data_IF_490679734801
#
_entry.id   IF_490679734801
#
_cell.length_a   1.000
_cell.length_b   1.000
_cell.length_c   1.000
_cell.angle_alpha   90.00
_cell.angle_beta   90.00
_cell.angle_gamma   90.00
#
_symmetry.space_group_name_H-M   'P 1'
#
loop_
_entity.id
_entity.type
_entity.pdbx_description
1 polymer ?
#
# COMPACT_ATOMS: atom_id res chain seq x y z
N UNK A 1 12.51 57.97 -50.04
CA UNK A 1 12.47 57.04 -49.01
C UNK A 1 12.12 55.53 -49.14
N UNK A 2 13.00 54.78 -49.08
CA UNK A 2 12.68 53.45 -47.77
C UNK A 2 12.02 52.94 -47.87
N UNK A 3 11.91 51.64 -48.14
CA UNK A 3 12.34 49.88 -47.22
C UNK A 3 11.43 49.64 -46.43
N UNK A 4 11.39 48.52 -46.75
CA UNK A 4 10.87 47.55 -45.90
C UNK A 4 9.87 47.22 -45.19
N UNK A 5 9.45 45.77 -45.45
CA UNK A 5 9.01 44.43 -44.62
C UNK A 5 9.18 45.04 -42.93
N UNK A 6 8.46 44.02 -42.64
CA UNK A 6 8.23 42.76 -41.11
C UNK A 6 7.01 42.25 -40.86
N UNK A 7 6.03 41.16 -40.72
CA UNK A 7 6.55 40.71 -39.93
C UNK A 7 4.68 40.00 -39.43
N UNK A 8 4.38 38.59 -39.43
CA UNK A 8 4.18 37.12 -38.77
C UNK A 8 3.54 37.73 -37.50
N UNK A 9 3.11 36.61 -36.94
CA UNK A 9 2.22 36.47 -35.89
C UNK A 9 0.73 35.90 -35.56
N UNK A 10 0.75 34.66 -37.07
CA UNK A 10 -0.72 33.95 -36.39
C UNK A 10 -0.49 32.68 -35.39
N UNK A 11 -1.41 33.19 -34.41
CA UNK A 11 -1.79 32.07 -33.35
C UNK A 11 -1.32 30.40 -33.24
N UNK A 12 -0.50 30.25 -31.87
CA UNK A 12 -0.53 29.54 -30.99
C UNK A 12 -1.08 28.51 -31.38
N UNK A 13 -1.17 27.43 -32.25
CA UNK A 13 -2.01 25.66 -31.72
C UNK A 13 -0.72 25.04 -31.21
N UNK A 14 -1.28 25.01 -29.82
CA UNK A 14 -0.78 24.35 -29.00
C UNK A 14 -1.24 22.75 -28.53
N UNK A 15 -0.80 22.00 -29.67
CA UNK A 15 -1.35 20.74 -29.38
C UNK A 15 -0.45 20.27 -28.32
N UNK A 16 -2.12 19.91 -27.14
CA UNK A 16 -1.37 19.23 -25.93
C UNK A 16 -1.45 17.73 -26.16
N UNK A 17 0.11 17.52 -26.22
CA UNK A 17 -0.25 16.12 -26.18
C UNK A 17 -0.05 15.50 -24.99
N UNK A 18 -1.61 15.35 -24.23
CA UNK A 18 -1.30 14.64 -23.38
C UNK A 18 -0.34 13.68 -22.86
N UNK A 19 0.33 13.71 -22.76
CA UNK A 19 1.58 13.11 -22.11
C UNK A 19 0.97 12.22 -21.25
N UNK A 20 0.84 10.57 -21.46
CA UNK A 20 0.31 9.00 -20.47
C UNK A 20 1.35 9.75 -19.43
N UNK A 21 0.88 10.07 -18.02
CA UNK A 21 1.45 9.84 -17.02
C UNK A 21 2.05 8.27 -16.99
N UNK A 22 3.76 8.71 -16.12
CA UNK A 22 4.59 7.50 -16.05
C UNK A 22 4.30 6.40 -15.29
N UNK A 23 3.53 5.39 -16.07
CA UNK A 23 3.49 4.45 -15.09
C UNK A 23 4.13 4.25 -13.55
N UNK A 24 4.03 4.34 -12.76
CA UNK A 24 4.42 4.54 -11.58
C UNK A 24 5.15 3.35 -11.69
N UNK A 25 6.79 3.22 -11.52
CA UNK A 25 7.27 1.95 -11.39
C UNK A 25 6.59 0.84 -9.94
N UNK A 26 5.92 0.06 -10.04
CA UNK A 26 5.33 -0.41 -8.91
C UNK A 26 6.44 -1.21 -7.97
N UNK A 27 6.58 -1.17 -6.14
CA UNK A 27 7.62 -2.11 -6.08
C UNK A 27 7.49 -2.93 -6.10
N UNK A 28 8.48 -3.44 -6.70
CA UNK A 28 9.56 -4.77 -6.85
C UNK A 28 9.03 -5.88 -6.65
N UNK A 29 8.40 -6.89 -7.00
CA UNK A 29 7.99 -8.09 -6.62
C UNK A 29 6.77 -8.18 -6.20
N UNK A 30 6.05 -7.32 -6.11
CA UNK A 30 4.80 -6.81 -5.39
C UNK A 30 3.80 -6.90 -6.90
N UNK A 31 2.54 -7.92 -6.54
CA UNK A 31 1.36 -7.99 -7.21
C UNK A 31 0.01 -7.72 -6.74
N UNK A 32 -0.84 -6.98 -6.95
CA UNK A 32 -1.98 -6.69 -6.69
C UNK A 32 -2.67 -8.19 -7.87
N UNK A 33 -3.78 -8.69 -6.54
CA UNK A 33 -4.35 -10.23 -7.57
C UNK A 33 -5.80 -9.33 -6.75
N UNK A 34 -6.48 -9.25 -7.68
CA UNK A 34 -8.42 -8.67 -7.46
C UNK A 34 -8.89 -10.22 -7.31
N UNK A 35 -9.95 -10.21 -6.26
CA UNK A 35 -10.68 -11.49 -6.23
C UNK A 35 -12.08 -10.75 -5.90
N UNK A 36 -12.86 -11.81 -5.75
CA UNK A 36 -14.55 -11.47 -6.41
C UNK A 36 -15.18 -12.22 -5.14
N UNK A 37 -14.85 -12.95 -4.39
CA UNK A 37 -15.24 -13.71 -3.44
C UNK A 37 -14.01 -14.69 -2.12
N UNK A 38 -14.80 -15.52 -0.76
CA UNK A 38 -13.41 -15.98 -0.35
C UNK A 38 -13.02 -17.24 -0.77
N UNK A 39 -13.74 -17.98 -1.46
CA UNK A 39 -13.01 -19.17 -2.43
C UNK A 39 -11.96 -18.38 -3.14
N UNK A 40 -11.72 -17.80 -3.42
CA UNK A 40 -10.59 -17.02 -3.62
C UNK A 40 -9.63 -16.42 -3.09
N UNK A 41 -10.06 -15.82 -2.66
CA UNK A 41 -8.79 -15.57 -1.11
C UNK A 41 -8.39 -16.60 -0.53
N UNK A 42 -8.98 -17.44 -0.74
CA UNK A 42 -9.05 -18.99 0.09
C UNK A 42 -7.44 -19.77 -0.74
N UNK A 43 -7.90 -19.58 -1.97
CA UNK A 43 -6.49 -20.17 -3.21
C UNK A 43 -5.27 -19.20 -3.04
N UNK A 44 -5.34 -18.12 -2.47
CA UNK A 44 -4.28 -17.25 -2.69
C UNK A 44 -3.46 -17.33 -1.87
N UNK A 45 -4.11 -17.44 -0.46
CA UNK A 45 -3.43 -18.31 0.74
C UNK A 45 -3.09 -19.46 0.51
N UNK A 46 -3.53 -20.50 0.08
CA UNK A 46 -2.85 -21.65 -0.23
C UNK A 46 -1.24 -21.79 -0.96
N UNK A 47 -1.29 -20.66 -2.08
CA UNK A 47 0.21 -20.60 -2.17
C UNK A 47 1.56 -20.79 -1.62
N UNK A 48 0.81 -19.77 -0.30
CA UNK A 48 2.01 -19.39 0.22
C UNK A 48 2.90 -18.03 -0.21
N UNK A 49 2.11 -17.69 -0.50
CA UNK A 49 2.00 -16.05 -0.70
C UNK A 49 2.14 -15.01 0.31
N UNK A 50 3.19 -14.23 0.68
CA UNK A 50 3.12 -13.42 1.24
C UNK A 50 2.25 -12.22 1.13
N UNK A 51 0.91 -12.30 1.96
CA UNK A 51 0.30 -11.26 1.85
C UNK A 51 0.20 -9.79 3.15
N UNK A 52 0.77 -8.99 1.88
CA UNK A 52 1.08 -7.22 2.32
C UNK A 52 0.03 -6.72 2.97
N UNK A 53 -0.93 -6.61 2.05
CA UNK A 53 -2.23 -6.21 2.67
C UNK A 53 -3.28 -6.61 1.61
N UNK A 54 -4.54 -6.87 2.72
CA UNK A 54 -5.93 -7.46 2.54
C UNK A 54 -7.15 -6.38 1.68
N UNK A 55 -7.64 -6.47 1.22
CA UNK A 55 -8.95 -4.78 1.17
C UNK A 55 -9.85 -6.16 0.62
N UNK A 56 -11.07 -5.90 0.83
CA UNK A 56 -11.84 -6.35 0.62
C UNK A 56 -12.15 -6.65 -1.19
N UNK A 57 -11.67 -6.81 -2.02
CA UNK A 57 -11.70 -7.23 -3.40
C UNK A 57 -10.65 -7.34 -4.17
N UNK A 58 -9.14 -7.00 -3.65
CA UNK A 58 -8.25 -7.27 -3.72
C UNK A 58 -7.36 -7.45 -2.78
N UNK A 59 -5.66 -8.17 -3.05
CA UNK A 59 -4.72 -8.23 -2.00
C UNK A 59 -3.25 -7.51 -3.16
N UNK A 60 -2.87 -7.42 -2.01
CA UNK A 60 -1.21 -7.30 -2.52
C UNK A 60 -0.33 -8.36 -2.12
N UNK A 61 0.14 -8.86 -2.62
CA UNK A 61 1.27 -10.21 -2.41
C UNK A 61 2.77 -9.73 -2.60
N UNK A 62 3.91 -10.39 -2.04
CA UNK A 62 4.75 -10.77 -2.20
C UNK A 62 4.97 -11.97 -3.01
N UNK A 63 5.33 -12.26 -4.51
CA UNK A 63 5.19 -13.29 -4.91
C UNK A 63 6.28 -13.50 -5.88
N UNK A 64 7.01 -14.62 -6.04
CA UNK A 64 7.78 -15.10 -7.62
C UNK A 64 7.25 -15.11 -8.55
N UNK A 65 7.67 -15.57 -9.53
CA UNK A 65 7.28 -15.58 -11.13
C UNK A 65 6.57 -17.35 -10.54
N UNK A 66 6.85 -18.06 -10.44
CA UNK A 66 6.48 -19.73 -10.19
C UNK A 66 5.22 -19.38 -9.43
N UNK A 67 5.21 -18.63 -8.74
CA UNK A 67 3.75 -18.81 -7.86
C UNK A 67 2.94 -17.93 -8.27
N UNK A 68 3.08 -17.14 -9.25
CA UNK A 68 2.24 -16.10 -10.00
C UNK A 68 1.44 -16.93 -11.14
N UNK A 69 2.59 -18.52 -11.71
CA UNK A 69 1.65 -18.71 -12.95
C UNK A 69 0.59 -19.51 -12.25
N UNK A 70 1.05 -20.12 -10.86
CA UNK A 70 0.22 -21.17 -10.36
C UNK A 70 -1.52 -20.52 -9.92
N UNK A 71 -1.64 -19.58 -10.19
CA UNK A 71 -2.65 -18.65 -9.22
C UNK A 71 -3.70 -18.72 -10.25
N UNK A 72 -3.53 -18.83 -11.89
CA UNK A 72 -4.46 -18.36 -12.81
C UNK A 72 -5.64 -17.28 -12.58
N UNK A 73 -5.06 -16.10 -11.88
CA UNK A 73 -6.10 -15.16 -11.49
C UNK A 73 -5.11 -14.23 -12.50
N UNK A 74 -5.88 -12.88 -12.20
CA UNK A 74 -5.74 -11.76 -13.08
C UNK A 74 -4.65 -10.72 -12.28
N UNK A 75 -3.38 -10.70 -12.55
CA UNK A 75 -2.49 -9.69 -11.38
C UNK A 75 -2.08 -8.86 -12.57
N UNK A 76 -1.75 -7.92 -11.23
CA UNK A 76 -1.12 -6.80 -12.36
C UNK A 76 -0.03 -5.94 -11.36
N UNK A 77 1.41 -5.41 -11.56
CA UNK A 77 2.00 -4.63 -10.78
C UNK A 77 1.19 -3.98 -9.33
N UNK A 78 1.78 -4.27 -8.20
CA UNK A 78 0.69 -3.04 -7.26
C UNK A 78 1.51 -2.13 -7.88
N UNK A 79 0.75 -0.85 -7.18
CA UNK A 79 0.95 0.69 -7.26
C UNK A 79 1.06 1.27 -5.61
N UNK A 80 1.57 2.40 -5.59
CA UNK A 80 1.85 2.84 -4.34
C UNK A 80 0.84 3.15 -3.33
N UNK A 81 -0.31 3.29 -4.09
CA UNK A 81 -1.60 3.63 -3.91
C UNK A 81 -2.86 2.38 -2.96
N UNK A 82 -2.22 1.10 -3.46
CA UNK A 82 -2.40 0.03 -3.43
C UNK A 82 -2.06 -0.55 -1.71
N UNK A 83 -0.72 0.01 -1.42
CA UNK A 83 -0.06 -0.19 0.19
C UNK A 83 -0.76 0.57 0.87
N UNK A 84 -1.96 0.00 1.22
CA UNK A 84 -2.74 0.60 1.99
C UNK A 84 -2.63 -0.06 3.72
N UNK A 85 -2.39 1.48 4.46
CA UNK A 85 -1.51 0.63 5.66
C UNK A 85 -2.66 1.21 7.20
N UNK A 86 -3.11 0.11 7.83
CA UNK A 86 -4.19 0.23 8.74
C UNK A 86 -3.31 1.36 9.95
N UNK A 87 -4.14 1.82 10.53
CA UNK A 87 -3.62 2.72 12.19
C UNK A 87 -4.56 1.54 13.04
N UNK A 88 -2.96 1.46 13.58
CA UNK A 88 -3.13 0.67 14.87
C UNK A 88 -2.94 1.58 16.40
N UNK A 89 -4.14 0.83 17.38
CA UNK A 89 -3.00 0.70 18.66
C UNK A 89 -2.62 -0.53 19.52
N UNK A 90 -1.49 -0.62 20.03
CA UNK A 90 -1.09 -2.14 20.18
C UNK A 90 -0.70 -2.00 21.90
N UNK A 91 -1.29 -2.81 22.93
CA UNK A 91 -1.01 -2.95 24.28
C UNK A 91 0.25 -3.05 24.63
N UNK A 92 0.89 -2.62 25.20
CA UNK A 92 2.63 -2.85 25.48
C UNK A 92 1.71 -3.42 27.08
N UNK A 93 2.41 -4.61 27.45
CA UNK A 93 3.12 -5.08 28.38
C UNK A 93 4.03 -4.47 29.40
N UNK A 94 5.12 -4.90 29.10
CA UNK A 94 6.49 -4.57 29.62
C UNK A 94 7.57 -4.00 27.97
N UNK A 95 8.33 -3.48 28.36
CA UNK A 95 9.41 -3.59 27.47
C UNK A 95 9.77 -4.65 26.03
N UNK A 96 10.18 -5.57 26.73
CA UNK A 96 9.83 -6.70 25.79
C UNK A 96 8.60 -6.21 24.20
N UNK A 97 7.24 -6.36 24.61
CA UNK A 97 6.25 -5.98 23.92
C UNK A 97 6.84 -4.77 23.20
N UNK A 98 7.16 -3.87 23.40
CA UNK A 98 7.33 -2.61 22.61
C UNK A 98 8.58 -2.75 21.96
N UNK A 99 9.72 -3.91 22.13
CA UNK A 99 10.75 -4.30 21.43
C UNK A 99 10.37 -5.03 20.44
N UNK A 100 9.63 -5.84 20.32
CA UNK A 100 8.96 -6.44 19.33
C UNK A 100 7.92 -5.94 18.78
N UNK A 101 7.31 -4.89 18.90
CA UNK A 101 6.49 -3.45 18.14
C UNK A 101 7.90 -2.97 16.98
N UNK A 102 9.18 -2.74 17.78
CA UNK A 102 10.38 -1.86 16.86
C UNK A 102 10.16 -3.06 16.08
N UNK A 103 11.07 -4.50 16.27
CA UNK A 103 11.82 -5.48 15.63
C UNK A 103 10.21 -5.80 14.52
N UNK A 104 9.27 -5.97 14.48
CA UNK A 104 7.98 -5.87 13.23
C UNK A 104 8.33 -4.69 12.14
N UNK A 105 8.82 -3.66 12.51
CA UNK A 105 9.02 -3.09 11.56
C UNK A 105 7.78 -2.06 11.03
N UNK A 106 6.94 -1.72 11.88
CA UNK A 106 5.92 -0.68 11.79
C UNK A 106 6.52 0.57 12.26
N UNK A 107 5.23 1.47 11.63
CA UNK A 107 5.87 2.88 11.79
C UNK A 107 5.17 3.35 13.24
N UNK A 108 6.23 3.24 14.46
CA UNK A 108 5.62 3.64 15.54
C UNK A 108 5.76 5.36 15.81
N UNK A 109 4.21 5.39 15.81
CA UNK A 109 3.72 7.00 16.13
C UNK A 109 3.99 7.81 17.48
N UNK A 110 3.36 6.96 18.73
CA UNK A 110 3.89 7.43 19.85
C UNK A 110 3.56 6.12 20.19
N UNK A 111 4.41 6.28 21.56
CA UNK A 111 3.89 5.55 22.89
C UNK A 111 3.86 6.00 24.15
N UNK A 112 2.71 5.86 24.41
CA UNK A 112 2.23 6.40 26.34
C UNK A 112 1.91 5.72 26.80
N UNK A 113 2.37 5.15 28.25
CA UNK A 113 1.66 4.27 28.73
C UNK A 113 1.64 2.88 28.62
N UNK A 114 0.78 2.73 28.38
CA UNK A 114 0.59 0.91 27.99
C UNK A 114 0.46 0.52 26.50
N UNK A 115 0.09 1.89 25.93
CA UNK A 115 -0.06 1.60 24.47
C UNK A 115 0.62 2.30 23.19
N UNK A 116 1.00 1.60 22.23
CA UNK A 116 1.40 2.08 21.36
C UNK A 116 0.49 2.46 20.01
N UNK A 117 0.70 3.74 19.30
CA UNK A 117 -0.18 4.06 18.03
C UNK A 117 0.92 3.77 17.18
N UNK A 118 0.83 2.96 15.60
CA UNK A 118 1.52 2.79 15.00
C UNK A 118 0.60 2.81 13.70
N UNK A 119 1.26 2.60 12.48
CA UNK A 119 0.83 2.51 11.15
C UNK A 119 1.80 1.38 10.50
N UNK A 120 0.94 0.34 10.20
CA UNK A 120 1.11 -0.94 9.79
C UNK A 120 0.35 -1.66 8.65
N UNK A 121 1.17 -2.46 7.98
CA UNK A 121 0.52 -3.38 6.94
C UNK A 121 0.24 -4.48 7.73
N UNK A 122 -1.25 -5.30 6.61
CA UNK A 122 -1.36 -6.49 7.66
C UNK A 122 -0.65 -7.46 8.12
N UNK A 123 0.42 -7.58 6.97
CA UNK A 123 1.24 -8.71 7.09
C UNK A 123 2.29 -8.50 8.58
N UNK A 124 2.51 -7.43 8.84
CA UNK A 124 3.37 -6.77 10.41
C UNK A 124 2.02 -7.11 11.44
N UNK A 125 1.18 -6.72 11.11
CA UNK A 125 0.02 -7.04 12.24
C UNK A 125 -0.18 -8.17 12.15
N UNK A 126 -0.29 -9.54 11.50
CA UNK A 126 -0.05 -10.94 11.81
C UNK A 126 1.18 -11.31 12.37
N UNK A 127 2.15 -10.61 12.48
CA UNK A 127 3.08 -10.82 12.91
C UNK A 127 2.59 -10.51 14.73
N UNK A 128 2.70 -9.52 14.69
CA UNK A 128 2.29 -8.89 16.08
C UNK A 128 1.57 -9.70 16.71
N UNK A 129 0.58 -9.95 16.07
CA UNK A 129 -0.72 -11.31 16.51
C UNK A 129 0.13 -12.40 17.18
N UNK A 130 0.84 -12.91 16.13
CA UNK A 130 1.51 -14.32 16.25
C UNK A 130 2.60 -14.08 17.93
N UNK A 131 2.78 -13.22 17.77
CA UNK A 131 3.99 -12.82 18.85
C UNK A 131 3.07 -12.09 20.41
N UNK A 132 2.06 -12.53 20.38
CA UNK A 132 0.91 -12.71 21.10
C UNK A 132 0.39 -11.26 21.78
N UNK A 133 0.97 -9.96 21.05
CA UNK A 133 0.37 -8.69 21.16
C UNK A 133 -1.59 -8.41 20.90
N UNK A 134 -1.83 -7.73 21.94
CA UNK A 134 -3.44 -7.34 21.84
C UNK A 134 -3.17 -6.07 20.93
N UNK A 135 -4.17 -5.73 19.86
CA UNK A 135 -4.22 -4.78 18.29
C UNK A 135 -5.58 -4.45 18.40
N UNK A 136 -5.60 -3.44 18.34
CA UNK A 136 -7.03 -2.35 17.96
C UNK A 136 -6.93 -1.87 16.73
N UNK A 137 -7.54 -2.09 15.48
CA UNK A 137 -7.53 -1.68 14.22
C UNK A 137 -8.51 0.04 14.96
N UNK A 138 -7.88 1.13 14.91
CA UNK A 138 -8.40 1.95 14.65
C UNK A 138 -9.03 3.29 13.15
N UNK A 139 -8.33 2.45 12.22
CA UNK A 139 -8.96 2.99 11.07
C UNK A 139 -8.15 2.26 9.85
N UNK A 140 -8.80 1.51 9.38
CA UNK A 140 -8.80 0.34 7.77
C UNK A 140 -8.00 1.22 6.80
N UNK A 141 -7.64 2.70 7.30
CA UNK A 141 -6.49 3.71 5.82
C UNK A 141 -6.22 4.48 7.20
N UNK A 142 -5.17 3.91 7.43
CA UNK A 142 -3.92 5.48 7.99
C UNK A 142 -4.05 6.85 7.49
N UNK A 143 -4.35 6.91 5.75
CA UNK A 143 -3.61 7.91 4.78
C UNK A 143 -5.05 8.98 4.80
N UNK A 144 -6.22 8.15 4.50
CA UNK A 144 -7.64 8.69 4.95
C UNK A 144 -7.89 9.57 6.60
N UNK A 145 -7.37 8.57 7.39
CA UNK A 145 -7.86 8.71 8.82
C UNK A 145 -7.17 10.48 9.02
N UNK A 146 -6.32 10.47 8.25
CA UNK A 146 -4.94 12.09 8.61
C UNK A 146 -5.89 12.95 8.23
N UNK A 147 -6.65 12.80 6.75
CA UNK A 147 -7.36 13.90 6.25
C UNK A 147 -8.67 14.17 6.61
N UNK A 148 -9.36 13.10 7.47
CA UNK A 148 -10.99 13.45 8.00
C UNK A 148 -10.70 13.95 9.58
N UNK A 149 -9.15 13.45 10.19
CA UNK A 149 -9.17 14.08 11.34
C UNK A 149 -8.56 15.25 11.16
N UNK A 150 -9.36 16.57 12.07
CA UNK A 150 -8.55 17.72 12.62
C UNK A 150 -7.33 17.74 12.86
#
# INVERSE_FOLDING_TARGET
MHRNILWIGTALLLAACSTPSPSAKGPAGLRKISYANAAELERIRQTGAEIIVQQPDYVVIRTDSAQLAALALTSQPAQEQDLVQRLVAIVLRDSTSLQTVVDSGVDLWEARGDTAVARAYDIQLEKLRREGLAITVIAENADEWRKEGR
#
